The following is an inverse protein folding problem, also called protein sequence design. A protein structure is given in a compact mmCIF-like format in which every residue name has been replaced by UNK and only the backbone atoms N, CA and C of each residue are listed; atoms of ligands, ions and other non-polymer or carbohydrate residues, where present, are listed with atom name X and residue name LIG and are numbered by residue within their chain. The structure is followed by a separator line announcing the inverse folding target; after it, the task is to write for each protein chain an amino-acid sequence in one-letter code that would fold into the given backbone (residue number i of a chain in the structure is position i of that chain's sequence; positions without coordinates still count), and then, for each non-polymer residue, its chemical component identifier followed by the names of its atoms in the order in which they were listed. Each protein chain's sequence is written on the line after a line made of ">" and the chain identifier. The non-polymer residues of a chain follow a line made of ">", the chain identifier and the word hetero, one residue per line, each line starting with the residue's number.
data_IF_645970064452
#
_entry.id   IF_645970064452
#
_cell.length_a   1.000
_cell.length_b   1.000
_cell.length_c   1.000
_cell.angle_alpha   90.00
_cell.angle_beta   90.00
_cell.angle_gamma   90.00
#
_symmetry.space_group_name_H-M   'P 1'
#
loop_
_entity.id
_entity.type
_entity.pdbx_description
1 polymer ?
#
# COMPACT_ATOMS: atom_id res chain seq x y z
N UNK A 1 26.33 15.11 -6.52
CA UNK A 1 24.94 14.17 -6.21
C UNK A 1 24.30 14.51 -7.86
N UNK A 2 23.15 13.62 -7.97
CA UNK A 2 22.55 13.77 -9.19
C UNK A 2 21.04 14.94 -8.24
N UNK A 3 20.58 15.38 -8.95
CA UNK A 3 19.71 15.85 -8.39
C UNK A 3 18.34 15.80 -8.99
N UNK A 4 17.17 15.11 -8.40
CA UNK A 4 16.11 14.61 -9.12
C UNK A 4 14.58 15.34 -8.29
N UNK A 5 14.03 15.96 -9.67
CA UNK A 5 12.67 16.21 -8.71
C UNK A 5 11.52 15.74 -9.43
N UNK A 6 10.43 15.70 -8.81
CA UNK A 6 8.98 15.58 -9.62
C UNK A 6 8.12 16.16 -9.16
N UNK A 7 7.35 17.09 -9.86
CA UNK A 7 6.17 18.05 -9.68
C UNK A 7 5.00 17.72 -10.25
N UNK A 8 3.88 17.63 -9.42
CA UNK A 8 2.32 17.40 -9.91
C UNK A 8 1.68 18.16 -10.29
N UNK A 9 1.01 18.57 -11.32
CA UNK A 9 -0.09 20.29 -11.69
C UNK A 9 -0.66 19.63 -12.74
N UNK A 10 -1.70 19.88 -12.59
CA UNK A 10 -3.23 19.52 -13.28
C UNK A 10 -3.32 18.02 -14.22
N UNK A 11 -2.96 16.98 -13.39
CA UNK A 11 -2.81 15.76 -13.99
C UNK A 11 -2.06 15.73 -14.34
N UNK A 12 -0.72 16.35 -14.64
CA UNK A 12 0.36 16.23 -15.37
C UNK A 12 1.70 15.28 -14.08
N UNK A 13 2.56 14.59 -14.71
CA UNK A 13 3.75 14.60 -13.91
C UNK A 13 4.76 15.23 -14.68
N UNK A 14 5.44 15.85 -13.89
CA UNK A 14 7.27 16.02 -14.53
C UNK A 14 8.20 15.74 -13.53
N UNK A 15 9.61 15.15 -14.56
CA UNK A 15 10.24 15.03 -13.80
C UNK A 15 11.66 15.43 -14.61
N UNK A 16 12.57 15.91 -13.57
CA UNK A 16 13.40 16.98 -14.06
C UNK A 16 15.16 15.99 -13.34
N UNK A 17 15.64 15.37 -13.94
CA UNK A 17 16.73 14.98 -13.54
C UNK A 17 18.00 15.70 -14.04
N UNK A 18 18.66 15.93 -12.84
CA UNK A 18 20.08 16.98 -13.26
C UNK A 18 20.93 16.23 -13.19
N UNK A 19 22.34 15.99 -14.12
CA UNK A 19 23.29 14.88 -13.82
C UNK A 19 24.51 15.22 -15.24
N UNK A 20 25.44 15.75 -14.01
CA UNK A 20 26.33 16.66 -14.51
C UNK A 20 26.08 17.72 -15.48
N UNK A 21 26.45 18.09 -16.64
CA UNK A 21 25.81 19.19 -17.42
C UNK A 21 24.73 18.80 -18.05
N UNK A 22 24.01 17.83 -17.80
CA UNK A 22 22.73 17.76 -18.83
C UNK A 22 21.26 17.83 -17.82
N UNK A 23 20.33 18.51 -18.32
CA UNK A 23 19.42 18.58 -17.76
C UNK A 23 18.22 17.94 -18.42
N UNK A 24 17.69 16.26 -18.18
CA UNK A 24 16.79 15.74 -18.35
C UNK A 24 15.38 15.90 -17.96
N UNK A 25 14.17 16.50 -18.93
CA UNK A 25 13.00 16.89 -18.41
C UNK A 25 11.89 16.11 -19.12
N UNK A 26 10.97 15.26 -18.40
CA UNK A 26 10.26 14.54 -18.79
C UNK A 26 8.54 14.72 -18.41
N UNK A 27 7.61 14.92 -19.12
CA UNK A 27 6.12 15.05 -18.94
C UNK A 27 5.48 13.25 -19.23
N UNK A 28 4.58 13.35 -18.30
CA UNK A 28 3.68 12.25 -18.61
C UNK A 28 2.34 12.66 -17.99
N UNK A 29 0.81 11.99 -18.27
CA UNK A 29 -0.17 12.29 -18.44
C UNK A 29 -0.41 11.25 -16.58
N UNK A 30 -1.01 12.19 -15.97
CA UNK A 30 -1.50 10.92 -14.38
C UNK A 30 -2.25 10.16 -15.14
N UNK A 31 -2.34 8.98 -14.85
CA UNK A 31 -3.54 7.69 -14.38
C UNK A 31 -3.97 8.06 -13.22
N UNK A 32 -5.17 9.10 -12.94
CA UNK A 32 -6.25 8.83 -11.43
C UNK A 32 -6.57 6.90 -11.38
N UNK A 33 -5.98 6.66 -10.60
CA UNK A 33 -6.60 5.56 -9.75
C UNK A 33 -8.22 5.70 -9.90
N UNK A 34 -8.65 3.92 -11.06
CA UNK A 34 -9.91 3.75 -10.83
C UNK A 34 -10.68 3.31 -9.18
N UNK A 35 -10.82 4.60 -8.45
CA UNK A 35 -12.03 3.93 -7.11
C UNK A 35 -12.37 3.06 -7.65
N UNK A 36 -12.17 1.80 -6.71
CA UNK A 36 -12.82 0.49 -6.82
C UNK A 36 -13.64 1.08 -5.76
N UNK A 37 -15.40 1.08 -6.16
CA UNK A 37 -16.37 1.51 -5.66
C UNK A 37 -16.67 0.43 -4.82
N UNK A 38 -15.64 0.53 -3.43
CA UNK A 38 -15.98 -0.25 -2.61
C UNK A 38 -17.72 -0.19 -2.70
N UNK A 39 -18.06 -1.72 -2.71
CA UNK A 39 -19.81 -2.05 -2.78
C UNK A 39 -19.42 -2.07 -1.81
N UNK A 40 -20.50 -1.12 -1.36
CA UNK A 40 -21.27 -0.77 -0.13
C UNK A 40 -21.98 -1.58 0.01
N UNK A 41 -21.06 -3.05 0.26
CA UNK A 41 -21.77 -4.23 1.35
C UNK A 41 -22.15 -3.40 2.84
N UNK A 42 -23.60 -3.24 2.53
CA UNK A 42 -24.71 -3.04 3.82
C UNK A 42 -24.23 -4.20 4.78
N UNK A 43 -23.44 -3.75 5.72
CA UNK A 43 -23.78 -5.07 6.64
C UNK A 43 -24.85 -6.05 6.47
N UNK A 44 -24.95 -6.82 5.89
CA UNK A 44 -26.35 -7.53 6.09
C UNK A 44 -25.93 -8.46 7.28
N UNK A 45 -26.41 -8.40 8.59
CA UNK A 45 -26.11 -9.07 9.67
C UNK A 45 -25.82 -10.87 9.37
N UNK A 46 -24.42 -11.15 9.26
CA UNK A 46 -24.07 -12.21 9.38
C UNK A 46 -25.07 -13.48 9.32
N UNK A 47 -26.12 -14.06 8.23
CA UNK A 47 -26.17 -14.99 8.30
C UNK A 47 -26.90 -15.64 6.79
N UNK A 48 -26.41 -17.01 6.57
CA UNK A 48 -26.68 -17.59 5.84
C UNK A 48 -25.13 -17.96 4.79
N UNK A 49 -24.14 -17.84 4.95
CA UNK A 49 -22.75 -19.11 4.62
C UNK A 49 -23.24 -20.49 4.42
N UNK A 50 -23.50 -20.58 3.62
CA UNK A 50 -23.41 -22.55 4.13
C UNK A 50 -21.84 -22.98 3.81
N UNK A 51 -21.55 -23.44 5.07
CA UNK A 51 -20.42 -23.90 5.63
C UNK A 51 -20.29 -25.49 4.52
N UNK A 52 -19.67 -25.10 3.14
CA UNK A 52 -19.31 -26.06 2.12
C UNK A 52 -17.75 -25.69 1.94
N UNK A 53 -16.95 -25.94 2.93
CA UNK A 53 -14.78 -26.13 2.72
C UNK A 53 -14.77 -25.41 3.84
N UNK A 54 -14.60 -26.27 5.34
CA UNK A 54 -14.03 -25.81 6.16
C UNK A 54 -12.86 -27.11 6.57
N UNK A 55 -12.21 -27.15 6.38
CA UNK A 55 -10.81 -27.86 6.49
C UNK A 55 -9.33 -27.25 6.10
N UNK A 56 -8.86 -26.55 7.14
CA UNK A 56 -7.57 -25.92 7.48
C UNK A 56 -7.38 -25.26 7.26
N UNK A 57 -8.12 -23.64 7.19
CA UNK A 57 -7.73 -22.62 7.13
C UNK A 57 -7.09 -21.85 8.39
N UNK A 58 -7.81 -22.64 9.35
CA UNK A 58 -7.64 -21.76 11.18
C UNK A 58 -5.91 -21.64 11.50
N UNK A 59 -5.50 -22.74 11.24
CA UNK A 59 -3.35 -22.91 11.15
C UNK A 59 -3.02 -21.69 10.75
N UNK A 60 -3.04 -21.82 9.42
CA UNK A 60 -2.54 -20.86 8.47
C UNK A 60 -3.26 -18.97 8.52
N UNK A 61 -4.19 -19.56 9.28
CA UNK A 61 -4.44 -17.85 9.73
C UNK A 61 -4.05 -17.35 10.78
N UNK A 62 -4.01 -18.09 12.07
CA UNK A 62 -2.67 -18.02 13.08
C UNK A 62 -1.46 -17.36 12.97
N UNK A 63 -1.30 -18.62 12.01
CA UNK A 63 0.50 -17.87 11.59
C UNK A 63 0.62 -16.87 11.05
N UNK A 64 0.00 -16.45 9.61
CA UNK A 64 -0.21 -15.30 9.26
C UNK A 64 -0.66 -13.76 10.33
N UNK A 65 -1.33 -14.20 11.30
CA UNK A 65 -1.81 -13.05 12.21
C UNK A 65 -1.21 -12.96 13.25
N UNK A 66 -0.58 -14.13 13.44
CA UNK A 66 1.09 -13.92 14.55
C UNK A 66 2.01 -13.23 14.00
N UNK A 67 2.26 -13.52 12.46
CA UNK A 67 3.43 -12.93 12.10
C UNK A 67 3.63 -11.69 11.91
N UNK A 68 2.10 -10.97 11.83
CA UNK A 68 1.60 -9.61 11.48
C UNK A 68 2.33 -8.66 13.02
N UNK A 69 0.99 -9.56 13.84
CA UNK A 69 0.88 -9.13 15.70
C UNK A 69 3.11 -8.91 15.95
N UNK A 70 3.28 -9.73 15.55
CA UNK A 70 5.23 -9.59 15.86
C UNK A 70 5.98 -8.70 15.49
N UNK A 71 5.75 -8.87 13.93
CA UNK A 71 6.48 -7.99 12.95
C UNK A 71 6.21 -6.37 13.72
N UNK A 72 4.96 -5.80 13.74
CA UNK A 72 4.68 -4.40 14.32
C UNK A 72 4.92 -4.42 15.84
N UNK A 73 4.53 -5.44 16.44
CA UNK A 73 5.26 -5.11 18.05
C UNK A 73 6.99 -4.97 17.89
N UNK A 74 7.79 -5.83 17.39
CA UNK A 74 9.05 -5.73 17.38
C UNK A 74 9.57 -4.18 16.58
N UNK A 75 8.77 -3.72 15.67
CA UNK A 75 9.07 -2.41 15.26
C UNK A 75 8.64 -1.24 15.79
N UNK A 76 7.34 -1.56 16.37
CA UNK A 76 7.48 -0.51 17.94
C UNK A 76 8.48 -0.26 19.02
N UNK A 77 8.85 -1.13 19.53
CA UNK A 77 9.76 -1.82 20.06
C UNK A 77 11.26 -1.06 20.03
N UNK A 78 11.53 -1.33 18.71
CA UNK A 78 13.03 -0.88 18.23
C UNK A 78 12.59 0.73 17.95
N UNK A 79 11.49 1.41 17.56
CA UNK A 79 11.38 3.01 17.49
C UNK A 79 11.57 3.12 19.23
N UNK A 80 10.99 2.83 19.96
CA UNK A 80 10.90 3.16 21.27
C UNK A 80 12.10 3.08 22.22
N UNK A 81 13.30 2.20 21.72
CA UNK A 81 14.16 2.15 22.20
C UNK A 81 15.51 3.57 21.34
N UNK A 82 14.86 4.49 20.50
CA UNK A 82 15.37 5.23 19.76
C UNK A 82 14.85 6.26 19.71
N UNK A 83 13.77 6.60 21.10
CA UNK A 83 13.80 7.73 22.03
C UNK A 83 13.65 8.04 23.53
#
# INVERSE_FOLDING_TARGET
>A
MELMYVKYKNNMKTTTIKSNNKLIQTKSKVIPLKNKNKSVNKKTPYNNISINKIVNDDKINAEITNFFFNTVHKNYLRNRKNY
#
